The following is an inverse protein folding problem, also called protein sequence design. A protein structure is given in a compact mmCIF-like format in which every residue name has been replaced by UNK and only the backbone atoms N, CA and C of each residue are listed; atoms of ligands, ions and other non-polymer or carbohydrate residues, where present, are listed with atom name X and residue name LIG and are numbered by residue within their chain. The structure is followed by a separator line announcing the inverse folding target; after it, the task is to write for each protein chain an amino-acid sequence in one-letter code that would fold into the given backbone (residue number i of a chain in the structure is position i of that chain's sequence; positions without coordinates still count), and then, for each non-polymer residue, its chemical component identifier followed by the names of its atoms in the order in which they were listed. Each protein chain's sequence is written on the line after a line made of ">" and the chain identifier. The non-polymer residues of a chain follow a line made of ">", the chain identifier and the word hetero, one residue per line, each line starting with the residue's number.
data_IF_318597970342
#
_entry.id   IF_318597970342
#
_cell.length_a   1.000
_cell.length_b   1.000
_cell.length_c   1.000
_cell.angle_alpha   90.00
_cell.angle_beta   90.00
_cell.angle_gamma   90.00
#
_symmetry.space_group_name_H-M   'P 1'
#
loop_
_entity.id
_entity.type
_entity.pdbx_description
1 polymer ?
#
# COMPACT_ATOMS: atom_id res chain seq x y z
N UNK A 1 -3.96 3.06 15.24
CA UNK A 1 -4.41 2.46 14.23
C UNK A 1 -3.97 0.93 14.39
N UNK A 2 -4.98 0.22 13.65
CA UNK A 2 -5.11 -1.82 13.84
C UNK A 2 -4.76 -2.08 12.81
N UNK A 3 -3.82 -2.91 12.11
CA UNK A 3 -3.16 -3.36 10.50
C UNK A 3 -3.66 -5.34 11.14
N UNK A 4 -4.84 -5.77 9.85
CA UNK A 4 -5.54 -7.46 10.40
C UNK A 4 -5.55 -7.26 8.77
N UNK A 5 -5.63 -8.88 9.09
CA UNK A 5 -6.47 -9.64 7.56
C UNK A 5 -7.70 -9.10 7.07
N UNK A 6 -7.85 -8.83 6.43
CA UNK A 6 -9.22 -8.13 5.96
C UNK A 6 -10.03 -9.70 5.76
N UNK A 7 -11.52 -8.91 6.26
CA UNK A 7 -12.32 -9.70 6.30
C UNK A 7 -13.90 -9.60 5.66
N UNK A 8 -14.09 -10.43 5.04
CA UNK A 8 -15.11 -10.22 3.29
C UNK A 8 -16.25 -8.95 3.87
N UNK A 9 -16.91 -8.84 4.95
CA UNK A 9 -17.94 -8.21 5.10
C UNK A 9 -17.28 -6.44 5.04
N UNK A 10 -16.43 -6.12 4.76
CA UNK A 10 -15.51 -4.91 4.62
C UNK A 10 -14.91 -4.83 3.60
N UNK A 11 -14.76 -5.85 2.54
CA UNK A 11 -14.25 -5.70 1.06
C UNK A 11 -14.70 -4.47 0.39
N UNK A 12 -16.57 -4.13 0.32
CA UNK A 12 -16.79 -3.06 -0.27
C UNK A 12 -16.30 -1.60 0.30
N UNK A 13 -16.16 -1.95 1.72
CA UNK A 13 -15.38 0.23 1.95
C UNK A 13 -14.15 -0.37 1.87
N UNK A 14 -13.60 -1.64 2.09
CA UNK A 14 -12.07 -1.44 1.09
C UNK A 14 -11.60 -0.86 -0.16
N UNK A 15 -12.65 -1.60 -1.31
CA UNK A 15 -12.36 -0.90 -2.44
C UNK A 15 -12.72 0.19 -2.92
N UNK A 16 -13.59 0.48 -2.03
CA UNK A 16 -14.23 2.33 -1.97
C UNK A 16 -13.41 2.86 -1.66
N UNK A 17 -12.34 2.78 -0.45
CA UNK A 17 -11.25 3.35 -0.31
C UNK A 17 -10.18 3.36 -0.86
N UNK A 18 -9.79 2.00 -1.68
CA UNK A 18 -8.52 1.88 -2.34
C UNK A 18 -9.18 3.07 -3.88
N UNK A 19 -9.97 2.86 -4.48
CA UNK A 19 -10.85 3.75 -5.25
C UNK A 19 -10.62 5.17 -5.12
N UNK A 20 -10.73 5.63 -4.29
CA UNK A 20 -10.88 7.18 -3.56
C UNK A 20 -8.96 7.62 -3.64
N UNK A 21 -8.08 6.80 -2.75
CA UNK A 21 -6.91 7.21 -2.53
C UNK A 21 -6.62 7.26 -4.18
N UNK A 22 -6.54 6.18 -4.99
CA UNK A 22 -6.03 6.08 -6.16
C UNK A 22 -6.42 7.52 -7.27
N UNK A 23 -7.71 7.41 -7.04
CA UNK A 23 -8.31 7.97 -7.69
C UNK A 23 -7.77 9.56 -7.47
N UNK A 24 -7.44 9.92 -5.92
CA UNK A 24 -6.98 11.29 -5.80
C UNK A 24 -5.74 11.61 -6.34
N UNK A 25 -5.05 10.46 -6.89
CA UNK A 25 -3.77 10.82 -7.73
C UNK A 25 -3.38 12.02 -8.36
N UNK A 26 -5.16 12.36 -9.11
CA UNK A 26 -4.70 13.41 -10.94
C UNK A 26 -4.47 14.62 -9.66
N UNK A 27 -4.62 14.70 -8.24
CA UNK A 27 -3.64 16.11 -8.19
C UNK A 27 -2.46 16.07 -7.74
N UNK A 28 -1.63 14.92 -8.04
CA UNK A 28 -0.69 14.86 -8.29
C UNK A 28 0.67 14.68 -8.94
N UNK A 29 -0.46 14.71 -10.18
CA UNK A 29 0.23 14.39 -11.60
C UNK A 29 -0.51 13.32 -12.26
N UNK A 30 -0.94 12.53 -11.56
CA UNK A 30 -1.53 11.28 -12.82
C UNK A 30 -2.19 11.81 -13.74
N UNK A 31 -2.39 10.92 -14.89
CA UNK A 31 -3.35 11.15 -15.98
C UNK A 31 -4.27 9.89 -15.03
N UNK A 32 -5.60 10.17 -16.23
CA UNK A 32 -6.71 9.03 -15.92
C UNK A 32 -6.66 7.79 -16.18
N UNK A 33 -5.58 7.38 -16.97
CA UNK A 33 -5.08 5.73 -16.93
C UNK A 33 -4.14 5.54 -16.11
N UNK A 34 -3.50 6.21 -15.22
CA UNK A 34 -2.39 5.99 -14.13
C UNK A 34 -2.40 4.89 -13.01
N UNK A 35 -4.03 4.91 -12.66
CA UNK A 35 -3.98 4.25 -11.20
C UNK A 35 -3.65 2.60 -11.84
N UNK A 36 -3.07 1.72 -10.64
CA UNK A 36 -2.75 0.56 -11.20
C UNK A 36 -4.15 -0.57 -11.23
N UNK A 37 -3.46 -1.27 -12.01
CA UNK A 37 -5.02 -2.80 -12.51
C UNK A 37 -5.70 -2.90 -11.14
N UNK A 38 -6.99 -3.43 -11.45
CA UNK A 38 -7.65 -3.76 -10.78
C UNK A 38 -8.12 -2.40 -9.33
N UNK A 39 -7.80 -1.52 -9.16
CA UNK A 39 -7.65 -0.86 -8.12
C UNK A 39 -9.44 -0.84 -7.41
N UNK A 40 -10.05 -0.93 -8.26
CA UNK A 40 -11.40 -0.31 -7.96
C UNK A 40 -12.57 -1.89 -8.64
N UNK A 41 -11.59 -2.84 -8.06
CA UNK A 41 -12.42 -3.93 -8.59
C UNK A 41 -12.77 -4.94 -7.25
N UNK A 42 -13.99 -5.17 -7.06
CA UNK A 42 -14.58 -5.79 -5.70
C UNK A 42 -13.91 -7.76 -5.86
N UNK A 43 -14.34 -8.04 -7.06
CA UNK A 43 -13.75 -9.47 -7.07
C UNK A 43 -12.20 -9.18 -7.23
N UNK A 44 -11.34 -8.91 -7.66
CA UNK A 44 -9.94 -8.85 -7.05
C UNK A 44 -9.48 -8.94 -5.94
N UNK A 45 -10.28 -7.79 -5.04
CA UNK A 45 -9.80 -8.14 -3.91
C UNK A 45 -10.05 -8.99 -3.01
N UNK A 46 -11.59 -9.38 -3.49
CA UNK A 46 -11.48 -10.75 -2.41
C UNK A 46 -10.66 -12.15 -3.11
N UNK A 47 -10.13 -11.84 -4.24
CA UNK A 47 -9.05 -12.92 -4.48
C UNK A 47 -7.77 -12.21 -3.59
N UNK A 48 -7.85 -11.65 -3.74
CA UNK A 48 -6.38 -11.10 -2.87
C UNK A 48 -6.07 -11.58 -1.38
N UNK A 49 -7.65 -11.34 -0.85
CA UNK A 49 -8.02 -11.72 0.54
C UNK A 49 -7.86 -13.02 0.81
N UNK A 50 -8.45 -13.90 -0.37
CA UNK A 50 -8.71 -14.99 0.05
C UNK A 50 -7.01 -16.20 -0.36
N UNK A 51 -6.54 -15.62 -1.44
CA UNK A 51 -4.98 -15.67 -1.15
C UNK A 51 -3.72 -15.41 0.21
N UNK A 52 -4.54 -14.33 1.22
CA UNK A 52 -3.98 -14.25 2.39
C UNK A 52 -3.15 -12.67 2.30
N UNK A 53 -3.66 -11.88 1.10
CA UNK A 53 -2.67 -11.12 1.02
C UNK A 53 -3.12 -9.37 0.97
N UNK A 54 -4.61 -9.54 1.67
CA UNK A 54 -4.99 -8.36 1.68
C UNK A 54 -5.46 -8.05 3.28
N UNK A 55 -4.58 -6.30 3.67
CA UNK A 55 -5.31 -6.42 5.44
C UNK A 55 -5.69 -5.09 4.97
N UNK A 56 -6.81 -4.93 5.76
CA UNK A 56 -7.51 -3.66 6.67
C UNK A 56 -6.84 -3.01 7.52
N UNK A 57 -6.56 -1.87 7.51
CA UNK A 57 -6.22 -0.91 8.38
C UNK A 57 -7.14 -0.52 8.96
N UNK A 58 -7.66 -0.42 10.33
CA UNK A 58 -8.87 0.35 11.13
C UNK A 58 -8.55 1.34 12.15
N UNK A 59 -9.06 2.42 12.46
CA UNK A 59 -8.93 3.50 13.09
C UNK A 59 -10.63 3.51 14.06
N UNK A 60 -10.33 3.17 15.37
CA UNK A 60 -11.52 3.77 16.35
C UNK A 60 -13.04 2.60 15.76
N UNK A 61 -12.55 1.33 15.21
CA UNK A 61 -13.82 0.56 14.43
C UNK A 61 -13.83 0.58 12.88
N UNK A 62 -13.32 1.97 12.50
CA UNK A 62 -13.90 2.24 11.60
C UNK A 62 -12.63 1.32 10.32
N UNK A 63 -12.83 1.24 8.90
CA UNK A 63 -11.82 0.96 8.35
C UNK A 63 -11.93 2.18 7.29
N UNK A 64 -10.03 1.98 7.41
CA UNK A 64 -9.66 3.62 6.74
C UNK A 64 -8.95 3.42 5.55
N UNK A 65 -7.96 2.29 5.60
CA UNK A 65 -6.78 2.17 4.68
C UNK A 65 -7.00 0.70 4.34
N UNK A 66 -6.00 0.01 3.74
CA UNK A 66 -5.55 -1.20 3.40
C UNK A 66 -4.14 -0.98 3.14
N UNK A 67 -3.35 -2.30 3.06
CA UNK A 67 -2.37 -3.29 2.19
C UNK A 67 -2.65 -4.36 1.53
N UNK A 68 -1.87 -4.40 0.32
CA UNK A 68 -1.45 -5.65 -0.23
C UNK A 68 -0.23 -6.28 0.04
N UNK A 69 0.09 -7.08 0.50
CA UNK A 69 1.68 -7.46 0.63
C UNK A 69 1.99 -9.21 0.24
N UNK A 70 2.93 -9.02 -0.38
CA UNK A 70 3.56 -10.32 -0.40
C UNK A 70 4.74 -10.94 -0.45
N UNK A 71 4.94 -12.10 0.26
CA UNK A 71 5.87 -12.65 1.48
C UNK A 71 6.94 -13.12 0.22
N UNK A 72 8.05 -13.12 0.36
CA UNK A 72 8.76 -13.90 -0.83
C UNK A 72 9.09 -15.54 -0.12
N UNK A 73 9.35 -16.45 -1.34
CA UNK A 73 9.98 -17.51 -0.62
C UNK A 73 10.57 -18.10 1.00
N UNK A 74 12.11 -16.77 0.52
CA UNK A 74 12.33 -16.96 1.91
C UNK A 74 12.07 -16.89 3.10
N UNK A 75 11.30 -16.57 2.91
CA UNK A 75 10.67 -15.99 3.81
C UNK A 75 10.55 -14.20 4.84
N UNK A 76 12.13 -13.93 4.16
CA UNK A 76 13.02 -12.38 4.53
C UNK A 76 12.79 -11.51 3.96
N UNK A 77 11.69 -11.11 2.74
CA UNK A 77 12.19 -10.67 2.00
C UNK A 77 10.50 -10.52 2.22
N UNK A 78 9.82 -9.10 2.17
CA UNK A 78 7.87 -8.46 1.77
C UNK A 78 8.23 -8.00 0.51
N UNK A 79 7.15 -7.96 -0.25
CA UNK A 79 7.10 -6.97 -0.93
C UNK A 79 5.50 -6.14 -0.84
N UNK A 80 5.57 -5.24 -1.06
CA UNK A 80 4.33 -4.08 -0.60
C UNK A 80 3.96 -4.25 -2.32
N UNK A 81 2.66 -4.71 -2.55
CA UNK A 81 2.26 -4.38 -3.97
C UNK A 81 1.23 -3.30 -4.15
N UNK A 82 0.88 -2.65 -2.82
CA UNK A 82 -0.60 -1.89 -2.71
C UNK A 82 -0.71 -1.08 -1.15
N UNK A 83 -0.86 0.20 -1.10
CA UNK A 83 -0.66 0.90 0.72
C UNK A 83 -1.80 1.86 -0.35
N UNK A 84 -2.61 2.34 0.56
CA UNK A 84 -3.85 3.14 0.53
C UNK A 84 -4.28 3.82 1.95
N UNK A 85 -4.48 4.60 1.84
CA UNK A 85 -5.41 5.43 2.88
C UNK A 85 -6.73 6.75 2.73
N UNK A 86 -8.21 6.24 2.97
CA UNK A 86 -8.85 6.86 2.26
C UNK A 86 -8.40 8.86 2.29
N UNK A 87 -8.49 8.95 1.34
CA UNK A 87 -8.29 10.40 1.46
C UNK A 87 -8.67 11.50 2.24
N UNK A 88 -9.79 11.11 2.71
CA UNK A 88 -10.19 12.30 4.21
C UNK A 88 -9.27 11.97 5.52
N UNK A 89 -7.83 10.89 5.49
CA UNK A 89 -7.17 10.76 6.53
C UNK A 89 -6.04 11.29 5.79
N UNK A 90 -5.60 11.35 4.47
CA UNK A 90 -4.42 12.25 4.17
C UNK A 90 -3.99 13.46 5.26
N UNK A 91 -2.61 13.80 4.88
CA UNK A 91 -1.44 14.80 5.92
C UNK A 91 -2.36 14.85 7.42
N UNK A 92 -2.49 13.23 8.01
CA UNK A 92 -2.75 13.08 9.81
C UNK A 92 -1.61 12.29 9.93
N UNK A 93 -0.45 12.00 9.08
CA UNK A 93 0.12 11.00 9.45
C UNK A 93 -0.64 9.60 9.59
N UNK A 94 -1.49 9.03 9.00
CA UNK A 94 -1.85 8.16 9.08
C UNK A 94 -1.40 7.06 8.34
N UNK A 95 -1.04 7.45 6.95
CA UNK A 95 -0.01 6.78 6.06
C UNK A 95 1.20 6.14 6.64
N UNK A 96 1.54 6.97 7.36
CA UNK A 96 3.19 6.70 8.37
C UNK A 96 2.75 5.78 8.70
N UNK A 97 2.29 5.86 9.90
CA UNK A 97 1.13 5.03 10.47
C UNK A 97 1.59 3.33 10.16
N UNK A 98 0.60 3.36 8.88
CA UNK A 98 0.36 2.29 8.22
C UNK A 98 1.66 1.66 7.82
N UNK A 99 2.19 2.44 7.21
CA UNK A 99 3.52 1.90 6.09
C UNK A 99 4.37 1.44 7.50
N UNK A 100 4.98 1.82 9.37
CA UNK A 100 5.08 1.31 10.15
C UNK A 100 4.75 0.15 10.47
N UNK A 101 3.50 -0.02 10.93
CA UNK A 101 2.66 -1.71 11.15
C UNK A 101 2.96 -2.44 9.88
N UNK A 102 2.75 -2.00 8.54
CA UNK A 102 3.63 -2.93 7.45
C UNK A 102 4.73 -4.04 7.52
N UNK A 103 5.58 -3.02 8.09
CA UNK A 103 7.40 -3.16 8.68
C UNK A 103 7.25 -4.47 9.39
N UNK A 104 6.40 -4.79 10.88
CA UNK A 104 6.57 -5.27 11.78
C UNK A 104 5.24 -6.31 11.52
N UNK A 105 4.40 -6.54 10.33
CA UNK A 105 3.48 -7.00 10.62
C UNK A 105 3.60 -8.38 10.52
N UNK A 106 4.47 -8.78 9.68
CA UNK A 106 5.17 -10.48 9.39
C UNK A 106 6.62 -10.70 10.13
N UNK A 107 6.50 -11.82 11.09
CA UNK A 107 7.65 -12.08 11.79
C UNK A 107 8.53 -12.37 10.74
N UNK A 108 10.22 -11.66 11.14
CA UNK A 108 11.10 -12.42 10.09
C UNK A 108 12.09 -11.98 8.97
N UNK A 109 10.87 -10.76 8.64
CA UNK A 109 11.01 -10.20 7.80
C UNK A 109 12.16 -8.80 7.79
N UNK A 110 13.60 -9.44 6.93
CA UNK A 110 14.72 -8.53 6.99
C UNK A 110 14.67 -7.00 5.97
N UNK A 111 14.09 -7.35 4.73
CA UNK A 111 13.94 -6.70 3.40
C UNK A 111 12.69 -6.40 2.93
N UNK A 112 12.36 -4.90 2.49
CA UNK A 112 11.27 -4.42 2.12
C UNK A 112 11.65 -3.78 0.25
N UNK A 113 10.64 -4.48 -0.24
CA UNK A 113 10.68 -3.82 -1.46
C UNK A 113 9.19 -2.92 -2.01
N UNK A 114 9.39 -2.21 -2.84
CA UNK A 114 8.07 -1.48 -3.17
C UNK A 114 8.57 -0.93 -4.70
N UNK A 115 7.47 -0.46 -5.62
CA UNK A 115 7.66 0.48 -6.94
C UNK A 115 6.34 1.55 -6.42
N UNK A 116 7.16 2.75 -7.52
CA UNK A 116 5.77 3.81 -7.26
C UNK A 116 6.26 4.13 -8.47
N UNK A 117 4.58 4.70 -9.41
CA UNK A 117 5.17 5.42 -10.63
C UNK A 117 5.71 6.57 -9.82
N UNK A 118 6.64 6.64 -11.57
CA UNK A 118 7.85 8.22 -11.44
C UNK A 118 7.24 9.40 -10.98
N UNK A 119 5.60 9.57 -12.20
CA UNK A 119 5.09 10.94 -12.20
C UNK A 119 4.50 10.93 -10.71
N UNK A 120 4.64 10.16 -9.64
CA UNK A 120 4.48 10.44 -8.31
C UNK A 120 4.99 10.64 -7.22
N UNK A 121 5.55 12.47 -7.05
CA UNK A 121 6.03 13.26 -6.11
C UNK A 121 5.95 12.91 -5.12
N UNK A 122 4.56 12.78 -4.53
CA UNK A 122 4.70 12.55 -3.45
C UNK A 122 4.54 11.18 -2.45
N UNK A 123 4.61 9.81 -3.21
CA UNK A 123 4.72 8.82 -2.75
C UNK A 123 6.67 8.84 -3.07
N UNK A 124 6.81 9.08 -3.94
CA UNK A 124 8.53 8.75 -4.32
C UNK A 124 9.08 9.92 -3.12
N UNK A 125 8.37 10.91 -2.90
CA UNK A 125 9.26 11.72 -1.07
C UNK A 125 8.54 11.00 -0.06
N UNK A 126 7.83 10.64 0.38
CA UNK A 126 6.99 9.70 1.38
C UNK A 126 8.14 8.42 1.35
N UNK A 127 8.50 7.77 0.44
CA UNK A 127 9.29 6.76 0.74
C UNK A 127 10.99 6.71 1.12
N UNK A 128 10.91 7.91 0.49
CA UNK A 128 12.33 8.33 0.51
C UNK A 128 12.61 8.67 2.12
N UNK A 129 11.65 9.66 2.77
CA UNK A 129 11.39 9.91 3.85
C UNK A 129 11.56 8.88 5.06
N UNK A 130 11.28 7.73 4.95
CA UNK A 130 10.84 6.57 5.67
C UNK A 130 11.97 6.13 5.36
N UNK A 131 12.89 6.00 4.95
CA UNK A 131 14.27 5.49 4.29
C UNK A 131 14.57 4.45 3.66
N UNK A 132 13.49 4.53 2.63
CA UNK A 132 13.60 3.41 1.75
C UNK A 132 14.26 4.65 0.40
N UNK A 133 15.56 3.43 0.19
CA UNK A 133 16.16 3.69 -1.09
C UNK A 133 16.09 3.36 -2.58
N UNK A 134 15.85 4.26 -3.63
CA UNK A 134 15.87 3.72 -4.86
C UNK A 134 16.98 3.28 -5.34
N UNK A 135 16.40 2.10 -5.85
CA UNK A 135 17.53 0.74 -6.45
C UNK A 135 17.39 1.12 -7.98
N UNK A 136 16.31 1.45 -8.39
CA UNK A 136 16.57 1.29 -10.17
C UNK A 136 15.46 1.90 -10.22
N UNK A 137 15.68 2.42 -11.51
CA UNK A 137 13.93 2.79 -12.10
C UNK A 137 13.82 2.57 -13.63
N UNK A 138 12.89 2.13 -14.33
CA UNK A 138 12.21 1.99 -15.73
C UNK A 138 11.59 3.57 -16.00
N UNK A 139 11.25 3.12 -17.27
CA UNK A 139 10.20 4.54 -18.14
C UNK A 139 8.90 5.12 -17.22
N UNK A 140 8.55 4.05 -16.03
CA UNK A 140 7.29 4.21 -15.51
C UNK A 140 7.36 3.95 -14.05
N UNK A 141 8.49 3.26 -13.57
CA UNK A 141 8.50 2.88 -12.12
C UNK A 141 9.59 3.30 -11.71
N UNK A 142 9.77 3.81 -10.40
CA UNK A 142 11.06 4.26 -9.21
C UNK A 142 10.82 2.82 -8.45
N UNK A 143 11.97 2.14 -8.22
CA UNK A 143 11.92 0.49 -7.35
C UNK A 143 12.91 1.28 -6.29
N UNK A 144 12.24 0.78 -4.81
CA UNK A 144 12.48 1.37 -3.79
C UNK A 144 13.19 -0.04 -2.89
N UNK A 145 14.09 -0.08 -1.93
CA UNK A 145 14.62 -1.07 -1.34
C UNK A 145 14.72 -0.62 0.44
N UNK A 146 14.29 -1.21 1.23
CA UNK A 146 14.54 -0.81 2.84
C UNK A 146 14.83 -2.48 3.69
N UNK A 147 16.20 -2.02 3.91
CA UNK A 147 16.47 -2.99 5.11
C UNK A 147 16.22 -2.87 6.68
N UNK A 148 16.07 -3.86 7.16
CA UNK A 148 15.26 -4.02 8.27
C UNK A 148 16.34 -4.49 9.38
N UNK A 149 16.39 -3.71 10.55
CA UNK A 149 17.30 -4.54 11.41
C UNK A 149 16.93 -5.88 12.35
#
# INVERSE_FOLDING_TARGET
>A
MKLENAELKHIERIVAISKAAFDSDIHVGASEAAAPPDYDSTAWHIQMKNEGHLLQAVIDGEIVGGAILFVDKDGETLYVGRIFIDPVHHRKGDGLSLMKMVETFYPGIRKIKLDTPLWNARTNAFYTKLGYCEVKRDKEFAYYQKELD
#
